data_IF_197495418770
#
_entry.id   IF_197495418770
#
_cell.length_a   1.000
_cell.length_b   1.000
_cell.length_c   1.000
_cell.angle_alpha   90.00
_cell.angle_beta   90.00
_cell.angle_gamma   90.00
#
_symmetry.space_group_name_H-M   'P 1'
#
loop_
_entity.id
_entity.type
_entity.pdbx_description
1 polymer ?
#
# COMPACT_ATOMS: atom_id res chain seq x y z
N UNK A 1 4.14 -7.94 -17.78
CA UNK A 1 4.08 -6.65 -17.99
C UNK A 1 5.51 -6.09 -17.62
N UNK A 2 6.48 -6.48 -18.31
CA UNK A 2 7.68 -6.03 -17.67
C UNK A 2 8.42 -4.86 -18.20
N UNK A 3 7.67 -3.96 -18.05
CA UNK A 3 7.63 -2.50 -18.16
C UNK A 3 7.41 -2.00 -16.62
N UNK A 4 6.62 -2.43 -16.40
CA UNK A 4 6.34 -1.84 -14.57
C UNK A 4 7.59 -1.42 -13.96
N UNK A 5 7.78 -0.77 -13.86
CA UNK A 5 8.86 -0.07 -12.29
C UNK A 5 8.33 -0.32 -10.76
N UNK A 6 6.63 -0.46 -10.69
CA UNK A 6 6.71 -0.88 -9.29
C UNK A 6 5.00 -1.74 -9.28
N UNK A 7 4.70 -2.40 -8.48
CA UNK A 7 3.21 -3.16 -8.42
C UNK A 7 2.68 -2.63 -6.98
N UNK A 8 1.56 -2.09 -7.20
CA UNK A 8 0.36 -1.88 -6.23
C UNK A 8 -0.91 -3.22 -5.79
N UNK A 9 -0.85 -3.57 -4.63
CA UNK A 9 -1.35 -4.91 -4.73
C UNK A 9 -2.52 -4.28 -3.48
N UNK A 10 -3.91 -4.63 -3.68
CA UNK A 10 -5.43 -3.74 -2.96
C UNK A 10 -5.75 -5.25 -2.46
N UNK A 11 -5.84 -5.54 -1.35
CA UNK A 11 -6.61 -7.10 -0.92
C UNK A 11 -7.76 -6.77 -0.26
N UNK A 12 -8.88 -6.61 -0.21
CA UNK A 12 -10.41 -6.82 0.19
C UNK A 12 -11.01 -7.99 0.55
N UNK A 13 -11.13 -8.15 2.06
CA UNK A 13 -11.77 -9.87 2.62
C UNK A 13 -12.86 -9.18 3.36
N UNK A 14 -14.06 -9.85 2.91
CA UNK A 14 -15.25 -9.43 4.03
C UNK A 14 -15.29 -11.12 4.49
N UNK A 15 -16.09 -10.89 5.77
CA UNK A 15 -16.30 -11.90 6.56
C UNK A 15 -16.74 -11.68 8.02
N UNK A 16 -18.09 -11.77 7.74
CA UNK A 16 -19.32 -11.65 9.12
C UNK A 16 -19.32 -10.36 9.31
N UNK A 17 -19.70 -9.23 8.40
CA UNK A 17 -19.22 -7.68 8.64
C UNK A 17 -17.98 -7.45 8.73
N UNK A 18 -16.84 -7.81 9.24
CA UNK A 18 -15.94 -7.46 9.27
C UNK A 18 -14.94 -7.85 8.05
N UNK A 19 -14.35 -5.86 7.83
CA UNK A 19 -14.24 -5.73 6.69
C UNK A 19 -12.13 -5.56 6.86
N UNK A 20 -11.48 -6.31 6.17
CA UNK A 20 -9.80 -6.32 5.94
C UNK A 20 -9.47 -5.63 4.63
N UNK A 21 -8.78 -4.49 4.96
CA UNK A 21 -7.91 -4.20 3.24
C UNK A 21 -6.71 -3.72 3.90
N UNK A 22 -5.89 -4.93 2.76
CA UNK A 22 -4.49 -4.16 2.68
C UNK A 22 -3.99 -3.77 1.93
N UNK A 23 -2.66 -3.11 1.69
CA UNK A 23 -2.35 -2.18 0.47
C UNK A 23 -0.88 -3.07 0.93
N UNK A 24 -0.03 -3.40 -0.75
CA UNK A 24 1.19 -3.94 -0.52
C UNK A 24 1.50 -3.30 -1.72
N UNK A 25 2.85 -2.86 -1.69
CA UNK A 25 3.94 -2.17 -2.41
C UNK A 25 4.97 -3.08 -2.75
N UNK A 26 4.97 -3.07 -3.82
CA UNK A 26 6.17 -3.32 -4.85
C UNK A 26 7.24 -2.49 -5.51
N UNK A 27 8.69 -2.55 -5.79
CA UNK A 27 9.08 -1.99 -6.39
C UNK A 27 10.18 -2.49 -7.27
N UNK A 28 10.42 -1.99 -8.08
CA UNK A 28 11.83 -2.93 -9.19
C UNK A 28 13.09 -2.14 -8.83
N UNK A 29 13.49 -0.81 -8.21
CA UNK A 29 14.44 -0.44 -7.71
C UNK A 29 14.09 0.18 -6.18
N UNK A 30 15.01 0.47 -5.63
CA UNK A 30 14.70 1.09 -4.03
C UNK A 30 14.22 2.54 -4.38
N UNK A 31 14.77 3.36 -5.03
CA UNK A 31 14.76 4.82 -5.08
C UNK A 31 13.38 4.70 -5.47
N UNK A 32 12.21 3.96 -6.44
CA UNK A 32 11.17 3.84 -6.80
C UNK A 32 10.47 3.68 -5.38
N UNK A 33 11.05 3.63 -3.86
CA UNK A 33 10.33 3.09 -3.32
C UNK A 33 10.09 4.64 -2.64
N UNK A 34 10.91 5.55 -2.64
CA UNK A 34 10.90 6.68 -1.93
C UNK A 34 9.82 7.74 -2.19
N UNK A 35 8.98 7.41 -3.33
CA UNK A 35 7.66 8.46 -3.83
C UNK A 35 6.65 8.06 -2.70
N UNK A 36 6.42 6.60 -2.53
CA UNK A 36 5.34 6.08 -1.88
C UNK A 36 5.97 6.22 -0.15
N UNK A 37 6.76 6.12 0.25
CA UNK A 37 7.12 6.31 1.55
C UNK A 37 6.55 7.74 1.86
N UNK A 38 7.14 8.93 1.30
CA UNK A 38 6.20 10.40 0.85
C UNK A 38 4.92 10.14 1.18
N UNK A 39 3.88 9.77 0.38
CA UNK A 39 2.62 9.69 0.15
C UNK A 39 1.99 8.67 1.21
N UNK A 40 2.63 8.03 1.74
CA UNK A 40 1.93 7.53 2.64
C UNK A 40 2.07 8.47 3.94
N UNK A 41 3.42 9.17 4.31
CA UNK A 41 3.50 10.17 5.20
C UNK A 41 2.51 11.66 5.64
N UNK A 42 2.04 11.40 3.91
CA UNK A 42 0.96 12.75 4.13
C UNK A 42 -0.32 12.20 4.44
N UNK A 43 -0.65 12.97 5.72
CA UNK A 43 -1.74 12.68 6.34
C UNK A 43 -3.23 13.00 5.64
N UNK A 44 -2.97 13.57 4.41
CA UNK A 44 -4.09 14.00 3.83
C UNK A 44 -4.50 12.64 3.06
N UNK A 45 -4.58 11.93 2.99
CA UNK A 45 -4.85 10.22 2.22
C UNK A 45 -6.18 9.73 2.56
N UNK A 46 -5.88 10.09 4.56
CA UNK A 46 -7.45 9.42 5.13
C UNK A 46 -7.27 7.92 5.03
N UNK A 47 -6.12 7.02 4.56
CA UNK A 47 -6.03 5.56 4.38
C UNK A 47 -5.94 4.85 5.68
N UNK A 48 -5.79 5.62 6.76
CA UNK A 48 -4.79 5.41 8.10
C UNK A 48 -4.40 3.76 8.33
N UNK A 49 -3.24 3.76 7.18
CA UNK A 49 -2.06 2.34 6.85
C UNK A 49 -1.73 2.37 8.29
N UNK A 50 -1.38 1.40 8.47
CA UNK A 50 -0.53 0.70 9.54
C UNK A 50 0.46 -0.30 8.97
N UNK A 51 1.61 -0.08 8.66
CA UNK A 51 2.66 -0.84 8.12
C UNK A 51 2.60 -2.08 9.22
N UNK A 52 2.63 -3.63 8.09
CA UNK A 52 2.56 -4.67 8.86
C UNK A 52 3.95 -5.23 8.47
N UNK A 53 4.68 -5.61 9.71
CA UNK A 53 5.94 -6.20 9.64
C UNK A 53 7.48 -5.76 9.12
N UNK A 54 8.15 -6.46 9.30
CA UNK A 54 9.72 -5.99 9.54
C UNK A 54 10.11 -6.21 7.93
N UNK A 55 10.45 -5.19 7.49
CA UNK A 55 11.26 -5.46 6.35
C UNK A 55 11.41 -6.80 6.01
N UNK A 56 11.55 -7.27 5.07
CA UNK A 56 11.79 -8.71 4.28
C UNK A 56 12.99 -8.29 4.00
N UNK A 57 14.13 -8.73 4.60
CA UNK A 57 15.45 -8.51 4.30
C UNK A 57 15.90 -8.07 2.46
N UNK A 58 16.14 -6.58 2.10
CA UNK A 58 16.03 -6.17 1.17
C UNK A 58 15.51 -6.43 -0.06
N UNK A 59 13.90 -6.95 0.65
CA UNK A 59 12.59 -6.93 -0.23
C UNK A 59 12.18 -5.54 -0.70
N UNK A 60 12.38 -5.67 -1.81
CA UNK A 60 11.32 -3.91 -2.37
C UNK A 60 9.75 -3.87 -2.12
N UNK A 61 9.58 -4.74 -0.70
CA UNK A 61 8.28 -4.81 -0.65
C UNK A 61 7.80 -4.49 0.65
N UNK A 62 6.95 -3.27 0.50
CA UNK A 62 6.00 -2.84 1.69
C UNK A 62 4.57 -3.48 1.35
N UNK A 63 4.16 -4.10 3.01
CA UNK A 63 2.82 -4.41 3.22
C UNK A 63 2.00 -3.11 4.61
N UNK A 64 0.91 -2.55 4.14
CA UNK A 64 0.05 -1.65 5.41
C UNK A 64 -1.27 -2.69 5.42
N UNK A 65 -2.21 -2.44 5.93
CA UNK A 65 -3.29 -2.79 6.98
C UNK A 65 -3.79 -1.33 6.35
N UNK A 66 -4.86 -1.53 6.08
CA UNK A 66 -5.14 0.03 5.52
C UNK A 66 -7.03 -0.08 7.03
N UNK A 67 -6.51 0.58 7.78
CA UNK A 67 -8.09 0.52 8.70
C UNK A 67 -9.02 1.39 8.16
N UNK A 68 -8.90 2.88 7.44
CA UNK A 68 -10.18 3.43 7.03
C UNK A 68 -10.64 2.57 5.84
N UNK A 69 -11.78 1.75 6.03
CA UNK A 69 -12.34 1.03 5.04
C UNK A 69 -13.05 1.44 4.28
N UNK A 70 -13.44 2.84 3.99
CA UNK A 70 -13.80 3.40 3.42
C UNK A 70 -13.13 4.05 2.68
N UNK A 71 -12.17 4.35 2.47
CA UNK A 71 -10.93 4.90 1.60
C UNK A 71 -11.30 3.98 0.49
N UNK A 72 -11.37 4.67 -0.75
CA UNK A 72 -11.54 3.32 -1.74
C UNK A 72 -10.24 3.34 -2.64
N UNK A 73 -10.34 3.02 -4.11
CA UNK A 73 -8.67 3.14 -4.43
C UNK A 73 -8.94 4.25 -5.42
N UNK A 74 -9.61 4.87 -5.45
CA UNK A 74 -9.41 7.05 -5.73
C UNK A 74 -8.68 7.36 -4.87
N UNK A 75 -8.36 6.91 -3.54
CA UNK A 75 -7.72 7.29 -2.63
C UNK A 75 -6.44 7.09 -2.81
N UNK A 76 -6.34 5.90 -3.43
CA UNK A 76 -4.97 5.70 -3.56
C UNK A 76 -4.11 5.49 -5.06
N UNK A 77 -5.00 5.91 -5.84
CA UNK A 77 -4.77 6.12 -7.38
C UNK A 77 -3.68 7.27 -7.35
N UNK A 78 -3.48 8.29 -6.48
CA UNK A 78 -1.83 8.81 -6.65
C UNK A 78 -0.92 8.58 -6.09
N UNK A 79 -1.07 7.18 -5.91
CA UNK A 79 0.34 6.13 -5.66
C UNK A 79 0.78 5.68 -6.90
N UNK A 80 -0.35 5.79 -7.88
CA UNK A 80 0.21 5.04 -8.88
C UNK A 80 0.65 5.86 -10.16
#
# INVERSE_FOLDING_TARGET
>A
NDNADGVIILSLETNNDEIKRQLGFYAKKFEHMLPINEYIQREEHNLNLRERGIPINQARIKLFEQRNVQASRKEILPLI
#
